data_IF_663665031285
#
_entry.id   IF_663665031285
#
_cell.length_a   1.000
_cell.length_b   1.000
_cell.length_c   1.000
_cell.angle_alpha   90.00
_cell.angle_beta   90.00
_cell.angle_gamma   90.00
#
_symmetry.space_group_name_H-M   'P 1'
#
loop_
_entity.id
_entity.type
_entity.pdbx_description
1 polymer ?
#
# COMPACT_ATOMS: atom_id res chain seq x y z
N UNK A 1 46.63 -56.95 -12.50
CA UNK A 1 45.86 -56.02 -13.16
C UNK A 1 44.57 -55.86 -12.12
N UNK A 2 44.70 -54.17 -11.81
CA UNK A 2 43.83 -54.00 -10.70
C UNK A 2 42.81 -52.91 -11.51
N UNK A 3 41.29 -53.62 -11.33
CA UNK A 3 40.40 -52.70 -11.52
C UNK A 3 40.25 -51.11 -10.73
N UNK A 4 40.31 -50.47 -11.00
CA UNK A 4 39.99 -49.19 -10.48
C UNK A 4 38.30 -49.17 -10.66
N UNK A 5 37.08 -48.99 -9.45
CA UNK A 5 35.80 -48.57 -9.82
C UNK A 5 35.70 -47.00 -9.05
N UNK A 6 35.79 -46.68 -10.47
CA UNK A 6 35.33 -45.18 -9.93
C UNK A 6 33.82 -44.80 -9.16
N UNK A 7 33.87 -44.78 -8.17
CA UNK A 7 32.81 -44.26 -7.59
C UNK A 7 32.12 -42.61 -7.96
N UNK A 8 31.23 -42.72 -8.36
CA UNK A 8 30.46 -40.96 -8.81
C UNK A 8 29.78 -40.79 -7.66
N UNK A 9 29.96 -39.80 -7.24
CA UNK A 9 29.53 -39.16 -6.38
C UNK A 9 28.39 -38.23 -6.41
N UNK A 10 27.13 -38.77 -6.87
CA UNK A 10 25.81 -37.55 -7.17
C UNK A 10 25.81 -36.55 -5.74
N UNK A 11 26.48 -35.05 -5.97
CA UNK A 11 25.77 -34.39 -4.95
C UNK A 11 24.62 -33.87 -5.07
N UNK A 12 23.42 -34.28 -4.31
CA UNK A 12 22.35 -33.86 -4.58
C UNK A 12 22.47 -32.34 -3.64
N UNK A 13 22.34 -31.28 -4.73
CA UNK A 13 22.19 -29.84 -4.14
C UNK A 13 20.87 -30.09 -4.40
N UNK A 14 20.56 -29.55 -2.74
CA UNK A 14 19.27 -29.47 -2.32
C UNK A 14 19.15 -28.02 -1.92
N UNK A 15 18.63 -27.41 -2.91
CA UNK A 15 18.43 -26.29 -2.84
C UNK A 15 16.84 -26.28 -1.87
N UNK A 16 17.43 -25.20 -0.42
CA UNK A 16 16.57 -25.39 0.10
C UNK A 16 15.85 -23.80 -0.38
N UNK A 17 14.63 -24.22 -0.38
CA UNK A 17 13.41 -23.23 -0.76
C UNK A 17 13.39 -21.97 0.38
N UNK A 18 14.23 -21.13 0.67
CA UNK A 18 14.16 -19.93 1.58
C UNK A 18 12.57 -20.07 1.69
N UNK A 19 11.81 -19.85 2.08
CA UNK A 19 10.33 -19.14 2.03
C UNK A 19 11.06 -17.75 3.34
N UNK A 20 10.71 -16.69 1.92
CA UNK A 20 10.65 -15.74 2.86
C UNK A 20 9.62 -15.61 4.23
N UNK A 21 9.95 -15.06 5.27
CA UNK A 21 9.38 -15.12 5.87
C UNK A 21 7.67 -14.39 5.77
N UNK A 22 6.91 -14.35 6.77
CA UNK A 22 5.72 -13.46 6.33
C UNK A 22 6.01 -12.17 6.71
N UNK A 23 5.25 -11.33 5.65
CA UNK A 23 5.97 -9.78 5.68
C UNK A 23 4.51 -9.28 5.81
N UNK A 24 3.82 -8.25 6.55
CA UNK A 24 3.13 -7.25 6.69
C UNK A 24 3.84 -5.66 5.40
N UNK A 25 2.44 -4.99 5.41
CA UNK A 25 3.17 -3.98 4.45
C UNK A 25 2.67 -3.77 3.09
N UNK A 26 3.31 -3.13 2.01
CA UNK A 26 3.01 -3.11 1.16
C UNK A 26 3.92 -3.53 0.37
N UNK A 27 3.11 -4.27 -0.71
CA UNK A 27 3.36 -5.44 -1.83
C UNK A 27 2.99 -4.64 -3.25
N UNK A 28 3.55 -5.66 -3.91
CA UNK A 28 3.45 -5.03 -5.53
C UNK A 28 3.25 -6.66 -6.40
N UNK A 29 2.09 -7.05 -7.21
CA UNK A 29 2.24 -8.48 -7.54
C UNK A 29 3.12 -8.82 -8.84
N UNK A 30 3.89 -9.63 -8.61
CA UNK A 30 4.70 -10.42 -9.50
C UNK A 30 4.93 -11.72 -9.58
N UNK A 31 4.52 -12.12 -11.03
CA UNK A 31 4.13 -13.18 -11.47
C UNK A 31 4.55 -13.73 -12.75
N UNK A 32 5.45 -14.88 -13.12
CA UNK A 32 5.89 -15.10 -14.05
C UNK A 32 4.70 -14.93 -15.09
N UNK A 33 3.40 -15.49 -15.03
CA UNK A 33 2.31 -15.45 -15.98
C UNK A 33 1.96 -14.17 -16.44
N UNK A 34 2.31 -12.52 -15.91
CA UNK A 34 1.50 -11.79 -16.02
C UNK A 34 0.98 -11.18 -15.06
N UNK A 35 0.43 -12.03 -14.11
CA UNK A 35 -0.53 -11.55 -13.14
C UNK A 35 -0.82 -12.75 -12.06
N UNK A 36 -1.22 -12.60 -10.62
CA UNK A 36 -1.69 -13.64 -9.93
C UNK A 36 -2.87 -13.77 -9.72
N UNK A 37 -3.61 -15.09 -8.94
CA UNK A 37 -4.98 -15.50 -8.60
C UNK A 37 -5.57 -14.59 -6.98
N UNK A 38 -6.18 -14.00 -7.56
CA UNK A 38 -6.73 -13.75 -5.63
C UNK A 38 -7.44 -14.98 -5.36
N UNK A 39 -7.52 -15.85 -4.28
CA UNK A 39 -8.09 -16.91 -4.30
C UNK A 39 -9.19 -16.63 -2.70
N UNK A 40 -10.50 -17.39 -2.77
CA UNK A 40 -11.21 -16.83 -1.46
C UNK A 40 -10.72 -17.42 0.15
N UNK A 41 -9.81 -17.95 -0.52
CA UNK A 41 -9.24 -18.87 0.94
C UNK A 41 -7.76 -18.90 0.67
N UNK A 42 -6.94 -19.40 1.83
CA UNK A 42 -5.66 -19.36 1.49
C UNK A 42 -5.17 -21.35 1.19
N UNK A 43 -5.34 -21.08 0.26
CA UNK A 43 -5.14 -22.64 -0.42
C UNK A 43 -5.03 -22.27 -2.10
N UNK A 44 -3.93 -23.17 -2.35
CA UNK A 44 -3.59 -22.99 -4.32
C UNK A 44 -4.93 -23.85 -4.86
N UNK A 45 -5.67 -24.53 -4.44
CA UNK A 45 -7.03 -25.12 -4.58
C UNK A 45 -8.01 -24.70 -4.66
N UNK A 46 -8.21 -23.32 -3.91
CA UNK A 46 -9.68 -22.54 -3.09
C UNK A 46 -9.75 -21.92 -5.04
N UNK A 47 -11.20 -21.77 -5.08
CA UNK A 47 -12.06 -20.77 -6.07
C UNK A 47 -10.92 -19.52 -6.30
N UNK A 48 -10.98 -18.55 -7.43
CA UNK A 48 -10.09 -17.50 -8.13
C UNK A 48 -11.17 -16.41 -7.88
N UNK A 49 -11.34 -15.23 -7.08
CA UNK A 49 -12.17 -14.56 -7.15
C UNK A 49 -11.83 -13.81 -8.20
N UNK A 50 -10.45 -13.56 -8.49
CA UNK A 50 -9.93 -12.41 -9.64
C UNK A 50 -8.53 -13.29 -9.99
N UNK A 51 -7.88 -12.18 -11.74
CA UNK A 51 -7.05 -12.24 -11.77
C UNK A 51 -6.26 -10.51 -11.62
N UNK A 52 -4.73 -10.39 -11.16
CA UNK A 52 -4.62 -9.61 -10.86
C UNK A 52 -3.18 -8.98 -11.10
N UNK A 53 -3.44 -8.42 -11.98
CA UNK A 53 -2.06 -7.80 -13.01
C UNK A 53 -0.46 -7.40 -12.04
N UNK A 54 0.78 -7.96 -12.80
CA UNK A 54 1.55 -7.58 -12.34
C UNK A 54 1.60 -5.94 -12.12
N UNK A 55 2.61 -5.80 -10.93
CA UNK A 55 2.87 -4.19 -10.87
C UNK A 55 1.73 -3.49 -10.07
N UNK A 56 0.53 -4.39 -10.06
CA UNK A 56 -0.46 -3.95 -9.13
C UNK A 56 -0.48 -3.80 -7.34
N UNK A 57 -0.44 -2.78 -6.63
CA UNK A 57 0.18 -2.54 -5.68
C UNK A 57 -0.92 -2.88 -4.51
N UNK A 58 -0.72 -3.69 -3.38
CA UNK A 58 -1.52 -4.40 -2.89
C UNK A 58 -0.98 -3.98 -1.03
N UNK A 59 -1.98 -4.07 -0.45
CA UNK A 59 -1.42 -4.12 1.24
C UNK A 59 -1.67 -5.55 1.75
N UNK A 60 -0.61 -6.31 2.41
CA UNK A 60 -1.03 -7.34 2.95
C UNK A 60 -0.82 -7.49 4.21
N UNK A 61 -1.81 -7.69 4.92
CA UNK A 61 -2.37 -8.50 6.41
C UNK A 61 -1.96 -9.57 6.79
N UNK A 62 -1.10 -9.77 7.65
CA UNK A 62 -0.57 -10.96 7.77
C UNK A 62 -1.81 -11.38 9.16
N UNK A 63 -2.25 -10.93 9.93
CA UNK A 63 -2.87 -11.36 11.03
C UNK A 63 -4.50 -11.95 10.58
N UNK A 64 -4.64 -11.77 8.98
CA UNK A 64 -5.89 -11.91 8.37
C UNK A 64 -5.73 -13.61 7.80
N UNK A 65 -4.55 -14.08 7.38
CA UNK A 65 -3.91 -14.68 6.38
C UNK A 65 -3.93 -16.26 6.90
N UNK A 66 -5.22 -16.49 8.12
CA UNK A 66 -5.42 -17.45 9.14
C UNK A 66 -4.24 -18.88 9.40
N UNK A 67 -3.55 -18.54 9.85
CA UNK A 67 -2.59 -18.95 10.07
C UNK A 67 -1.65 -19.70 9.12
N UNK A 68 -1.67 -19.53 7.66
CA UNK A 68 -1.09 -19.95 6.68
C UNK A 68 0.28 -18.85 6.45
N UNK A 69 0.93 -19.65 6.83
CA UNK A 69 2.34 -18.79 6.62
C UNK A 69 2.61 -17.86 5.16
N UNK A 70 2.16 -19.13 3.78
CA UNK A 70 2.73 -18.87 2.70
C UNK A 70 1.51 -18.23 1.94
N UNK A 71 0.75 -17.23 2.65
CA UNK A 71 -0.58 -16.24 1.91
C UNK A 71 -0.61 -15.36 2.40
N UNK A 72 -0.80 -14.29 1.98
CA UNK A 72 -1.20 -12.56 2.36
C UNK A 72 -2.75 -12.84 1.86
N UNK A 73 -3.52 -11.99 3.26
CA UNK A 73 -4.55 -11.71 2.83
C UNK A 73 -4.47 -10.42 2.25
N UNK A 74 -5.13 -9.49 1.43
CA UNK A 74 -5.09 -8.57 0.58
C UNK A 74 -6.49 -7.57 0.45
N UNK A 75 -6.68 -6.73 0.40
CA UNK A 75 -7.39 -6.03 -0.18
C UNK A 75 -7.25 -5.16 -1.50
N UNK A 76 -8.74 -5.41 -1.94
CA UNK A 76 -8.36 -4.78 -3.26
C UNK A 76 -8.71 -3.11 -3.59
N UNK A 77 -8.73 -2.55 -4.71
CA UNK A 77 -9.35 -1.14 -4.60
C UNK A 77 -10.81 -1.15 -4.41
N UNK A 78 -11.19 -0.04 -2.93
CA UNK A 78 -12.12 0.38 -2.97
C UNK A 78 -13.02 -0.81 -1.84
N UNK A 79 -13.06 -0.98 -1.12
CA UNK A 79 -13.73 -1.89 0.15
C UNK A 79 -15.11 -2.01 -0.37
N UNK A 80 -15.64 -3.56 -1.33
CA UNK A 80 -16.28 -4.10 -1.29
C UNK A 80 -16.05 -5.39 -1.04
N UNK A 81 -16.55 -6.28 0.17
CA UNK A 81 -16.31 -7.28 0.58
C UNK A 81 -15.77 -8.45 -0.31
N UNK A 82 -16.16 -8.28 -1.23
CA UNK A 82 -15.84 -9.03 -3.09
C UNK A 82 -14.45 -9.10 -2.79
N UNK A 83 -13.78 -7.76 -3.09
CA UNK A 83 -12.75 -7.37 -3.46
C UNK A 83 -11.30 -7.42 -2.70
N UNK A 84 -11.35 -8.61 -1.55
CA UNK A 84 -10.35 -8.91 -0.73
C UNK A 84 -10.37 -10.39 -0.61
N UNK A 85 -9.03 -10.81 -0.14
CA UNK A 85 -8.78 -12.55 -0.21
C UNK A 85 -7.53 -12.75 -0.21
N UNK A 86 -6.86 -13.78 -0.77
CA UNK A 86 -6.13 -14.42 -0.60
C UNK A 86 -4.87 -14.92 -1.84
N UNK A 87 -3.48 -13.88 -1.59
CA UNK A 87 -2.37 -14.07 -2.69
C UNK A 87 -1.23 -15.17 -2.23
N UNK A 88 -1.00 -15.94 -2.83
CA UNK A 88 0.46 -16.41 -2.09
C UNK A 88 1.64 -15.77 -1.99
N UNK A 89 2.52 -15.48 -1.13
CA UNK A 89 3.58 -14.65 -0.96
C UNK A 89 4.83 -15.04 -2.05
N UNK A 90 4.88 -16.11 -2.69
CA UNK A 90 5.73 -16.14 -3.58
C UNK A 90 5.70 -15.12 -5.38
N UNK A 91 3.92 -15.20 -5.03
CA UNK A 91 3.75 -13.89 -6.31
C UNK A 91 3.95 -12.22 -5.89
N UNK A 92 4.15 -12.13 -5.06
CA UNK A 92 4.39 -11.01 -4.26
C UNK A 92 5.97 -10.36 -4.32
N UNK A 93 6.25 -8.73 -4.41
CA UNK A 93 7.24 -8.01 -4.01
C UNK A 93 7.13 -7.43 -3.04
N UNK A 94 7.89 -7.24 -1.89
CA UNK A 94 7.70 -6.00 -0.94
C UNK A 94 9.12 -5.05 -1.07
N UNK A 95 8.23 -4.08 -1.75
CA UNK A 95 9.60 -3.10 -1.94
C UNK A 95 10.81 -2.64 -0.41
N UNK A 96 9.91 -2.73 0.23
CA UNK A 96 10.85 -2.35 1.89
C UNK A 96 12.03 -3.23 1.63
N UNK A 97 11.93 -4.75 1.53
CA UNK A 97 12.97 -5.91 1.51
C UNK A 97 13.81 -6.52 -0.44
N UNK A 98 13.01 -5.77 -1.25
CA UNK A 98 13.64 -6.09 -2.62
C UNK A 98 14.82 -4.74 -2.90
N UNK A 99 15.96 -5.89 -3.11
CA UNK A 99 16.91 -4.80 -3.25
C UNK A 99 17.13 -4.03 -4.81
N UNK A 100 16.17 -4.05 -5.54
CA UNK A 100 15.40 -3.28 -6.92
C UNK A 100 14.95 -2.42 -6.45
N UNK A 101 14.82 -1.85 -5.54
CA UNK A 101 13.75 -0.83 -4.24
C UNK A 101 14.83 -0.02 -3.91
N UNK A 102 14.90 1.25 -4.01
CA UNK A 102 15.36 2.72 -3.15
C UNK A 102 14.44 3.00 -1.81
N UNK A 103 14.34 2.66 -0.61
CA UNK A 103 13.52 3.05 -0.15
C UNK A 103 14.11 4.67 0.43
N UNK A 104 12.89 5.94 -0.09
CA UNK A 104 13.32 7.27 0.33
C UNK A 104 13.55 7.53 1.86
N UNK A 105 14.37 8.42 2.48
CA UNK A 105 14.21 8.89 3.65
C UNK A 105 13.43 10.06 3.99
N UNK A 106 13.16 10.31 5.05
CA UNK A 106 12.47 11.19 5.53
C UNK A 106 13.94 11.96 5.98
N UNK A 107 13.63 13.37 5.57
CA UNK A 107 14.41 14.88 5.24
C UNK A 107 13.82 15.81 6.53
N UNK A 108 12.71 15.82 6.49
CA UNK A 108 11.64 16.85 7.53
C UNK A 108 10.41 16.49 7.31
N UNK A 109 9.71 16.52 8.64
CA UNK A 109 8.89 15.76 8.82
C UNK A 109 7.74 16.82 10.25
N UNK A 110 6.59 17.16 9.69
CA UNK A 110 6.07 18.38 11.21
C UNK A 110 3.73 17.24 10.59
N UNK A 111 3.80 17.93 11.52
CA UNK A 111 1.97 17.99 11.84
C UNK A 111 0.99 17.90 10.45
N UNK A 112 1.87 19.06 9.53
CA UNK A 112 0.98 18.85 8.37
C UNK A 112 2.28 18.77 7.04
N UNK A 113 3.26 18.70 7.16
CA UNK A 113 3.89 18.53 5.97
C UNK A 113 5.21 17.53 6.28
N UNK A 114 5.25 16.67 5.22
CA UNK A 114 6.45 15.32 5.30
C UNK A 114 7.69 15.94 3.78
N UNK A 115 8.81 15.34 3.96
CA UNK A 115 9.63 15.52 3.22
C UNK A 115 10.16 14.23 3.11
N UNK A 116 10.56 13.33 1.79
CA UNK A 116 10.88 12.33 1.72
C UNK A 116 11.98 12.06 0.50
N UNK A 117 13.19 11.85 0.58
CA UNK A 117 14.10 11.64 -0.40
C UNK A 117 15.03 11.00 -0.74
N UNK A 118 15.69 10.24 -1.45
CA UNK A 118 16.99 9.47 -1.70
C UNK A 118 16.46 9.25 -3.80
N UNK A 119 18.04 8.90 -3.51
CA UNK A 119 18.45 8.60 -5.50
C UNK A 119 18.03 9.61 -6.46
N UNK A 120 18.22 11.02 -6.30
CA UNK A 120 17.30 11.86 -6.99
C UNK A 120 16.34 11.93 -6.78
N UNK A 121 15.40 11.57 -6.02
CA UNK A 121 13.81 11.40 -6.05
C UNK A 121 13.64 12.64 -4.58
N UNK A 122 12.78 13.37 -4.67
CA UNK A 122 11.95 14.00 -3.46
C UNK A 122 10.79 14.33 -3.79
N UNK A 123 10.15 13.79 -2.71
CA UNK A 123 8.38 14.00 -2.73
C UNK A 123 8.28 14.44 -1.59
N UNK A 124 7.55 15.55 -1.64
CA UNK A 124 6.70 16.75 -0.42
C UNK A 124 5.79 16.53 -0.23
N UNK A 125 5.05 16.15 0.71
CA UNK A 125 3.43 16.07 1.08
C UNK A 125 2.86 16.81 1.90
N UNK A 126 1.99 17.78 1.58
CA UNK A 126 1.74 18.85 2.13
C UNK A 126 -0.10 18.94 2.97
N UNK A 127 -0.33 18.71 4.11
CA UNK A 127 -1.77 18.99 4.45
C UNK A 127 -1.79 20.11 5.05
N UNK A 128 -3.28 20.21 4.96
CA UNK A 128 -3.95 21.46 5.74
C UNK A 128 -4.97 21.90 6.82
N UNK A 129 -4.85 22.33 7.55
CA UNK A 129 -6.24 22.22 8.28
C UNK A 129 -7.64 23.04 7.63
N UNK A 130 -8.42 22.05 7.43
CA UNK A 130 -9.77 23.14 7.02
C UNK A 130 -11.20 22.98 8.00
N UNK A 131 -11.69 24.01 7.78
CA UNK A 131 -13.06 23.51 8.16
C UNK A 131 -14.16 23.36 7.45
N UNK A 132 -14.10 21.60 6.71
CA UNK A 132 -15.69 21.70 5.92
C UNK A 132 -16.98 22.27 6.91
N UNK A 133 -17.69 22.43 5.68
CA UNK A 133 -19.36 23.03 5.42
C UNK A 133 -20.20 21.42 6.10
N UNK A 134 -20.81 21.92 6.42
CA UNK A 134 -22.25 21.00 6.14
C UNK A 134 -23.01 20.23 4.90
N UNK A 135 -22.93 21.73 4.23
CA UNK A 135 -23.06 21.94 2.96
C UNK A 135 -22.40 20.81 1.68
N UNK A 136 -20.92 20.88 2.28
CA UNK A 136 -19.68 19.81 1.63
C UNK A 136 -20.07 18.45 1.45
N UNK A 137 -21.16 18.16 2.33
CA UNK A 137 -21.20 16.75 2.74
C UNK A 137 -22.69 16.11 1.79
N UNK A 138 -22.95 15.30 1.90
CA UNK A 138 -23.87 14.29 1.23
C UNK A 138 -24.39 13.33 1.52
N UNK A 139 -25.71 12.49 1.68
CA UNK A 139 -26.22 11.30 2.43
C UNK A 139 -25.74 11.53 3.79
N UNK A 140 -26.09 12.46 4.45
CA UNK A 140 -25.97 12.48 5.71
C UNK A 140 -26.87 11.73 6.44
N UNK A 141 -26.58 10.91 7.83
CA UNK A 141 -27.44 10.82 8.38
C UNK A 141 -28.60 11.57 9.01
N UNK A 142 -29.30 11.15 9.69
CA UNK A 142 -30.63 12.00 10.68
C UNK A 142 -30.18 13.05 12.03
N UNK A 143 -28.75 12.45 12.39
CA UNK A 143 -28.38 13.08 13.37
C UNK A 143 -27.48 14.30 13.26
N UNK A 144 -27.13 14.12 11.82
CA UNK A 144 -25.99 15.16 11.47
C UNK A 144 -24.53 14.92 11.81
N UNK A 145 -24.39 13.57 11.89
CA UNK A 145 -22.70 13.45 12.37
C UNK A 145 -22.20 12.64 11.71
N UNK A 146 -22.75 11.70 10.44
CA UNK A 146 -22.04 10.94 9.63
C UNK A 146 -22.41 11.10 8.29
N UNK A 147 -21.52 11.27 7.18
CA UNK A 147 -21.73 11.39 6.29
C UNK A 147 -21.26 10.44 4.99
N UNK A 148 -21.86 10.41 3.67
CA UNK A 148 -21.71 9.17 2.75
C UNK A 148 -20.45 9.80 2.10
N UNK A 149 -20.81 10.98 1.76
CA UNK A 149 -19.55 11.96 0.47
C UNK A 149 -19.15 13.58 1.23
N UNK A 150 -17.87 13.31 0.33
CA UNK A 150 -17.45 14.96 0.65
C UNK A 150 -17.54 15.83 -0.69
N UNK A 151 -18.08 16.82 -1.14
CA UNK A 151 -18.08 17.14 -2.17
C UNK A 151 -18.22 16.24 -3.29
N UNK A 152 -19.10 15.56 -3.12
CA UNK A 152 -19.51 14.24 -3.98
C UNK A 152 -19.21 12.90 -4.12
N UNK A 153 -17.64 12.61 -3.35
CA UNK A 153 -16.77 11.58 -3.30
C UNK A 153 -16.61 11.19 -1.91
N UNK A 154 -16.46 9.58 -2.08
CA UNK A 154 -16.02 9.08 -1.09
C UNK A 154 -15.06 9.79 0.01
N UNK A 155 -14.58 9.68 1.10
CA UNK A 155 -14.14 10.55 1.95
C UNK A 155 -13.19 9.54 3.25
N UNK A 156 -12.30 9.67 3.88
CA UNK A 156 -11.20 8.79 4.83
C UNK A 156 -11.24 9.44 5.67
N UNK A 157 -10.68 8.73 6.49
CA UNK A 157 -9.69 9.01 7.85
C UNK A 157 -10.51 9.99 8.58
N UNK A 158 -12.17 9.92 9.10
CA UNK A 158 -12.84 10.38 10.24
C UNK A 158 -13.79 9.49 10.68
N UNK A 159 -13.80 7.52 10.44
CA UNK A 159 -14.97 7.38 10.79
C UNK A 159 -16.01 7.79 10.26
N UNK A 160 -16.03 8.63 9.09
CA UNK A 160 -17.52 8.99 8.40
C UNK A 160 -18.03 10.08 9.03
N UNK A 161 -17.99 10.56 10.06
CA UNK A 161 -17.99 11.63 10.85
C UNK A 161 -17.89 13.18 9.91
N UNK A 162 -19.13 13.71 10.28
CA UNK A 162 -18.56 15.41 9.92
C UNK A 162 -17.87 16.32 10.39
N UNK A 163 -16.74 16.54 10.35
CA UNK A 163 -15.53 17.06 11.21
C UNK A 163 -15.90 18.50 11.23
N UNK A 164 -15.50 19.31 12.36
CA UNK A 164 -15.52 20.53 12.65
C UNK A 164 -14.41 21.07 12.24
N UNK A 165 -12.99 20.47 12.57
CA UNK A 165 -12.19 20.98 11.77
C UNK A 165 -11.15 19.59 11.38
N UNK A 166 -10.33 19.33 10.38
CA UNK A 166 -9.85 18.15 9.66
C UNK A 166 -8.35 18.80 8.92
N UNK A 167 -7.19 18.09 9.27
CA UNK A 167 -6.46 17.78 8.12
C UNK A 167 -6.91 16.93 7.15
N UNK A 168 -6.78 17.80 6.13
CA UNK A 168 -6.99 17.40 4.64
C UNK A 168 -5.22 17.24 3.87
N UNK A 169 -5.28 16.43 2.89
CA UNK A 169 -4.19 16.22 2.15
C UNK A 169 -4.58 17.43 1.10
N UNK A 170 -3.50 18.41 1.04
CA UNK A 170 -3.67 19.07 -0.31
C UNK A 170 -2.76 19.20 -1.23
N UNK A 171 -1.70 18.69 -1.02
CA UNK A 171 -0.96 18.40 -2.34
C UNK A 171 0.44 17.72 -2.15
N UNK A 172 0.74 16.81 -2.51
CA UNK A 172 2.08 15.85 -3.56
C UNK A 172 2.42 16.37 -4.32
N UNK A 173 3.81 16.42 -4.55
CA UNK A 173 4.86 16.52 -5.57
C UNK A 173 5.78 15.91 -5.86
N UNK A 174 6.13 15.18 -6.53
CA UNK A 174 7.68 14.21 -7.04
C UNK A 174 8.44 15.47 -8.06
N UNK A 175 9.37 15.47 -7.32
CA UNK A 175 10.46 16.58 -7.67
C UNK A 175 9.74 17.63 -8.81
N UNK A 176 9.03 18.58 -7.85
CA UNK A 176 7.99 19.59 -8.29
C UNK A 176 6.72 19.84 -8.93
N UNK A 177 6.52 18.40 -9.69
CA UNK A 177 5.41 17.70 -10.42
C UNK A 177 4.50 17.62 -9.28
N UNK A 178 3.33 17.94 -9.29
CA UNK A 178 1.85 17.90 -8.52
C UNK A 178 1.03 16.79 -9.18
N UNK A 179 0.64 15.95 -8.21
CA UNK A 179 -0.37 15.20 -8.07
C UNK A 179 -1.74 15.91 -8.48
N UNK A 180 -2.66 15.86 -9.29
CA UNK A 180 -3.95 16.10 -9.54
C UNK A 180 -4.42 16.40 -8.10
N UNK A 181 -4.87 17.49 -7.69
CA UNK A 181 -5.56 18.11 -6.81
C UNK A 181 -7.33 16.88 -6.42
N UNK A 182 -7.80 16.61 -7.55
CA UNK A 182 -9.08 15.90 -7.78
C UNK A 182 -8.44 14.56 -7.00
N UNK A 183 -7.20 13.84 -7.03
CA UNK A 183 -6.83 12.85 -6.28
C UNK A 183 -6.54 12.76 -4.67
N UNK A 184 -6.67 13.92 -4.23
CA UNK A 184 -5.85 14.22 -2.79
C UNK A 184 -7.49 14.25 -2.31
N UNK A 185 -8.58 14.75 -2.93
CA UNK A 185 -9.84 15.13 -2.37
C UNK A 185 -10.63 13.97 -1.89
N UNK A 186 -10.54 14.26 -0.39
CA UNK A 186 -11.42 13.19 0.92
C UNK A 186 -10.49 12.13 1.27
N UNK A 187 -9.11 12.65 1.06
CA UNK A 187 -8.55 12.13 2.19
C UNK A 187 -8.17 12.88 3.58
N UNK A 188 -8.49 12.53 4.51
CA UNK A 188 -8.55 13.55 5.44
C UNK A 188 -7.76 13.16 6.64
N UNK A 189 -6.95 13.98 7.68
CA UNK A 189 -6.05 13.21 9.02
C UNK A 189 -4.72 12.47 8.66
N UNK A 190 -3.98 12.70 7.35
CA UNK A 190 -2.87 12.01 7.21
C UNK A 190 -1.94 12.49 8.61
N UNK A 191 -1.63 10.83 8.97
CA UNK A 191 -0.37 10.55 9.87
C UNK A 191 0.99 11.11 9.70
N UNK A 192 1.64 12.33 9.79
CA UNK A 192 2.86 12.26 9.29
C UNK A 192 4.29 12.23 10.46
N UNK A 193 3.73 11.83 11.64
CA UNK A 193 4.54 11.97 12.72
C UNK A 193 4.28 10.29 13.00
N UNK A 194 4.13 9.52 12.44
CA UNK A 194 4.17 7.78 12.43
C UNK A 194 5.42 7.03 11.90
N UNK A 195 5.90 8.48 11.05
CA UNK A 195 6.82 8.07 10.31
C UNK A 195 8.18 8.17 10.44
N UNK A 196 8.30 9.01 11.79
CA UNK A 196 9.13 9.96 12.60
C UNK A 196 10.09 8.35 13.27
N UNK A 197 8.88 8.20 14.19
CA UNK A 197 9.13 7.26 15.15
C UNK A 197 9.56 5.70 15.30
N UNK A 198 9.55 5.30 13.96
CA UNK A 198 9.56 3.94 13.90
C UNK A 198 8.25 2.76 14.51
N UNK A 199 7.27 3.83 14.91
CA UNK A 199 6.71 2.70 16.05
C UNK A 199 5.31 2.48 14.86
N UNK A 200 5.33 1.29 14.83
CA UNK A 200 4.05 0.47 14.70
C UNK A 200 3.88 0.15 13.13
N UNK A 201 4.03 -0.93 12.26
CA UNK A 201 3.97 -1.54 10.91
C UNK A 201 2.50 -0.73 10.10
N UNK A 202 1.42 -0.15 10.89
CA UNK A 202 0.38 0.37 10.52
C UNK A 202 0.23 1.64 10.14
N UNK A 203 1.34 2.56 9.99
CA UNK A 203 1.20 3.94 10.24
C UNK A 203 2.29 4.80 9.71
N UNK A 204 1.69 5.94 8.87
CA UNK A 204 2.72 6.66 8.05
C UNK A 204 3.15 6.46 6.85
N UNK A 205 4.07 7.23 6.37
CA UNK A 205 4.30 7.52 4.83
C UNK A 205 5.16 6.74 4.33
N UNK A 206 5.73 5.99 3.09
CA UNK A 206 6.97 5.63 2.66
C UNK A 206 6.93 5.70 0.95
N UNK A 207 8.40 6.02 0.70
CA UNK A 207 8.49 5.80 -0.71
C UNK A 207 9.43 4.95 -1.25
N UNK A 208 9.51 4.62 -2.53
CA UNK A 208 9.84 3.74 -2.98
C UNK A 208 10.50 3.82 -4.18
N UNK A 209 11.80 3.84 -4.67
CA UNK A 209 11.99 4.23 -5.77
C UNK A 209 12.49 2.93 -6.61
N UNK A 210 12.25 2.38 -8.05
CA UNK A 210 12.62 1.23 -8.88
C UNK A 210 13.26 2.09 -9.73
N UNK A 211 14.93 1.83 -10.05
CA UNK A 211 15.89 3.06 -11.10
C UNK A 211 15.51 1.90 -12.10
N UNK A 212 14.91 1.07 -12.79
CA UNK A 212 14.97 0.31 -13.63
C UNK A 212 13.83 0.54 -14.61
N UNK A 213 12.73 0.93 -14.08
CA UNK A 213 11.51 1.16 -14.91
C UNK A 213 11.41 2.55 -14.87
N UNK A 214 12.26 3.13 -14.14
CA UNK A 214 12.10 5.36 -13.19
C UNK A 214 10.47 5.20 -12.25
N UNK A 215 9.68 4.32 -11.84
CA UNK A 215 8.87 3.90 -11.07
C UNK A 215 9.06 4.32 -9.70
N UNK A 216 8.04 5.15 -9.32
CA UNK A 216 8.30 5.51 -7.92
C UNK A 216 6.97 5.61 -7.18
N UNK A 217 6.56 4.66 -6.14
CA UNK A 217 5.89 4.16 -5.28
C UNK A 217 5.82 5.11 -4.03
N UNK A 218 4.11 5.89 -4.10
CA UNK A 218 4.18 6.41 -2.89
C UNK A 218 3.11 5.97 -1.46
N UNK A 219 3.36 5.69 -0.37
CA UNK A 219 2.56 4.52 -0.08
C UNK A 219 1.89 5.28 1.17
N UNK A 220 0.93 5.61 1.45
CA UNK A 220 0.37 6.22 3.00
C UNK A 220 -0.39 5.46 3.27
N UNK A 221 -0.46 5.06 4.64
CA UNK A 221 -1.52 4.60 5.96
C UNK A 221 -1.93 5.51 6.84
N UNK A 222 -3.54 5.51 6.92
CA UNK A 222 -3.97 6.46 7.58
C UNK A 222 -4.37 5.70 9.11
N UNK A 223 -3.77 5.88 10.24
CA UNK A 223 -4.37 5.14 11.27
C UNK A 223 -5.07 5.73 12.07
N UNK A 224 -5.89 6.04 11.76
CA UNK A 224 -7.24 6.60 13.21
C UNK A 224 -8.33 5.73 13.32
N UNK A 225 -9.34 5.57 14.60
CA UNK A 225 -9.89 4.69 15.13
C UNK A 225 -11.28 4.20 14.45
N UNK A 226 -11.50 5.15 13.05
CA UNK A 226 -12.47 4.95 12.63
C UNK A 226 -11.85 4.68 10.66
N UNK A 227 -12.63 4.34 10.02
CA UNK A 227 -12.62 4.27 8.44
C UNK A 227 -10.89 5.13 8.33
N UNK A 228 -9.97 3.83 8.64
CA UNK A 228 -8.51 3.90 8.19
C UNK A 228 -8.48 3.84 6.63
N UNK A 229 -7.36 4.40 6.20
CA UNK A 229 -7.05 3.86 4.69
C UNK A 229 -6.13 3.68 4.30
N UNK A 230 -5.38 3.11 3.49
CA UNK A 230 -4.20 2.89 2.76
C UNK A 230 -4.37 3.35 1.39
N UNK A 231 -3.06 3.90 0.57
CA UNK A 231 -3.17 5.00 -0.81
C UNK A 231 -1.61 4.61 -1.01
N UNK A 232 -1.78 4.05 -2.54
CA UNK A 232 -0.45 4.25 -3.09
C UNK A 232 -0.52 5.57 -4.74
N UNK A 233 0.53 6.02 -4.86
CA UNK A 233 0.29 7.31 -5.65
C UNK A 233 1.38 6.60 -6.50
N UNK A 234 1.10 6.24 -7.71
CA UNK A 234 2.24 5.61 -8.58
C UNK A 234 2.87 7.01 -9.69
N UNK A 235 4.29 7.12 -9.69
CA UNK A 235 4.61 8.23 -10.96
C UNK A 235 5.85 7.40 -11.66
N UNK A 236 5.43 7.39 -12.62
CA UNK A 236 6.84 6.75 -13.77
C UNK A 236 7.15 8.10 -14.65
N UNK A 237 8.38 8.13 -14.84
CA UNK A 237 9.33 9.36 -15.21
C UNK A 237 9.26 10.52 -14.91
N UNK A 238 8.62 10.44 -13.87
CA UNK A 238 8.87 11.65 -12.60
C UNK A 238 7.36 12.09 -12.93
N UNK A 239 6.33 11.74 -13.46
CA UNK A 239 4.92 11.83 -13.74
C UNK A 239 3.88 11.06 -13.05
N UNK A 240 2.88 11.65 -12.59
CA UNK A 240 2.19 10.78 -11.87
C UNK A 240 1.04 10.19 -12.86
N UNK A 241 0.56 8.73 -12.66
CA UNK A 241 -0.06 7.99 -13.16
C UNK A 241 -1.07 7.27 -12.94
N UNK A 242 -1.38 7.13 -11.69
CA UNK A 242 -2.76 6.82 -11.24
C UNK A 242 -2.26 6.99 -9.39
N UNK A 243 -3.74 6.33 -9.24
CA UNK A 243 -3.77 6.25 -7.17
C UNK A 243 -4.71 5.49 -7.11
N UNK A 244 -3.95 4.16 -6.13
CA UNK A 244 -5.12 2.90 -5.92
C UNK A 244 -5.55 3.56 -4.15
N UNK A 245 -6.22 3.18 -3.41
CA UNK A 245 -6.53 3.35 -2.50
C UNK A 245 -7.86 1.98 -1.95
N UNK A 246 -7.16 1.71 -0.49
CA UNK A 246 -7.84 0.63 0.24
C UNK A 246 -8.69 1.53 0.99
N UNK A 247 -9.19 1.06 1.95
CA UNK A 247 -10.47 0.94 3.34
C UNK A 247 -9.68 0.07 4.37
N UNK A 248 -9.70 0.50 5.53
CA UNK A 248 -9.21 -0.80 6.37
C UNK A 248 -10.42 -1.84 6.04
N UNK A 249 -10.21 -3.17 6.37
CA UNK A 249 -10.08 -4.48 6.73
C UNK A 249 -11.27 -4.14 8.23
N UNK A 250 -12.50 -3.99 7.96
CA UNK A 250 -13.04 -3.84 9.34
C UNK A 250 -13.06 -5.70 9.88
#
# INVERSE_FOLDING_TARGET
KLKMRYLATVLFLCSALTHAAPQNGFALVHDADGYTNLRERPNLKAKVLAKIPNGTPLECIEELSENRPDFCFVQLQQANADDSGFIHYSRLIFPASDKNFVRLREQSGHDDTLTLSGNGQKVHIVARRIHPKLSDFSGINKDKYTARLYRGKPFYGTDYDIPKSVFALERITLNGQAVPAAELQGLFSPDFAATARGSNVYQGWEAYYRGSDKTLYLFGRQGSDGNPFSVCFIFKDGKFQRRYLWGAAI
#
